data_IF_862249138336
#
_entry.id   IF_862249138336
#
_cell.length_a   1.000
_cell.length_b   1.000
_cell.length_c   1.000
_cell.angle_alpha   90.00
_cell.angle_beta   90.00
_cell.angle_gamma   90.00
#
_symmetry.space_group_name_H-M   'P 1'
#
loop_
_entity.id
_entity.type
_entity.pdbx_description
1 polymer ?
#
# COMPACT_ATOMS: atom_id res chain seq x y z
N UNK A 1 -9.72 23.05 2.00
CA UNK A 1 -9.22 22.63 0.66
C UNK A 1 -10.13 21.46 0.80
N UNK A 2 -10.55 21.21 -0.43
CA UNK A 2 -11.68 19.53 -0.68
C UNK A 2 -10.66 18.33 -1.21
N UNK A 3 -11.15 17.22 -1.02
CA UNK A 3 -10.79 15.96 -1.17
C UNK A 3 -9.89 15.79 -2.68
N UNK A 4 -9.52 15.25 -2.88
CA UNK A 4 -8.93 15.13 -4.13
C UNK A 4 -8.82 14.11 -5.00
N UNK A 5 -9.99 13.52 -5.77
CA UNK A 5 -10.37 12.49 -6.65
C UNK A 5 -9.87 11.92 -7.67
N UNK A 6 -8.51 12.67 -8.12
CA UNK A 6 -8.22 12.30 -9.57
C UNK A 6 -7.13 11.50 -9.18
N UNK A 7 -6.34 11.46 -7.89
CA UNK A 7 -5.51 10.16 -7.36
C UNK A 7 -5.96 9.60 -5.92
N UNK A 8 -5.44 8.19 -6.31
CA UNK A 8 -5.63 7.52 -4.82
C UNK A 8 -4.53 6.59 -4.17
N UNK A 9 -4.62 6.39 -3.30
CA UNK A 9 -3.58 5.28 -2.86
C UNK A 9 -4.82 4.07 -2.95
N UNK A 10 -3.65 2.56 -3.23
CA UNK A 10 -4.71 1.41 -3.21
C UNK A 10 -3.76 0.53 -2.66
N UNK A 11 -4.35 0.05 -1.74
CA UNK A 11 -3.83 -1.30 -0.66
C UNK A 11 -4.41 -2.36 -1.14
N UNK A 12 -3.56 -3.45 -1.51
CA UNK A 12 -4.05 -4.87 -2.00
C UNK A 12 -3.97 -5.87 -1.08
N UNK A 13 -4.52 -6.49 -0.41
CA UNK A 13 -4.01 -6.97 0.67
C UNK A 13 -4.36 -8.64 0.47
N UNK A 14 -3.34 -9.83 0.35
CA UNK A 14 -3.56 -11.01 0.66
C UNK A 14 -4.66 -11.52 1.34
N UNK A 15 -5.74 -11.80 0.87
CA UNK A 15 -7.44 -12.27 1.71
C UNK A 15 -7.18 -13.54 2.86
N UNK A 16 -5.97 -14.50 3.01
CA UNK A 16 -6.04 -14.96 3.70
C UNK A 16 -5.12 -14.62 5.40
N UNK A 17 -4.58 -13.60 5.33
CA UNK A 17 -3.82 -13.17 5.96
C UNK A 17 -4.51 -13.42 7.84
N UNK A 18 -3.65 -13.38 8.65
CA UNK A 18 -4.14 -12.60 10.14
C UNK A 18 -4.06 -11.96 10.99
N UNK A 19 -4.95 -11.24 11.68
CA UNK A 19 -5.38 -9.96 12.26
C UNK A 19 -3.57 -9.24 11.99
N UNK A 20 -2.73 -9.85 12.63
CA UNK A 20 -1.81 -9.43 12.76
C UNK A 20 -0.62 -9.17 11.44
N UNK A 21 -0.61 -9.91 10.72
CA UNK A 21 0.24 -9.62 9.30
C UNK A 21 -0.50 -8.59 8.51
N UNK A 22 -1.81 -8.73 8.60
CA UNK A 22 -2.39 -8.59 8.10
C UNK A 22 -2.11 -6.36 8.39
N UNK A 23 -2.42 -6.10 9.64
CA UNK A 23 -2.07 -4.75 10.19
C UNK A 23 -0.63 -4.07 10.02
N UNK A 24 0.08 -5.19 10.14
CA UNK A 24 1.48 -4.81 9.87
C UNK A 24 2.06 -4.54 8.72
N UNK A 25 1.44 -5.34 7.67
CA UNK A 25 1.19 -5.14 6.02
C UNK A 25 0.76 -3.72 5.95
N UNK A 26 -0.62 -3.51 6.22
CA UNK A 26 -0.57 -1.84 5.62
C UNK A 26 -0.42 -0.86 6.20
N UNK A 27 0.19 -0.73 7.56
CA UNK A 27 1.25 0.01 8.32
C UNK A 27 2.38 0.33 7.77
N UNK A 28 3.45 -0.46 7.21
CA UNK A 28 4.49 -0.51 6.27
C UNK A 28 4.21 0.18 4.42
N UNK A 29 2.98 -0.45 4.19
CA UNK A 29 2.50 0.01 2.90
C UNK A 29 2.46 1.50 2.76
N UNK A 30 1.87 1.89 4.07
CA UNK A 30 0.89 3.40 4.11
C UNK A 30 1.98 4.24 4.05
N UNK A 31 2.91 3.74 5.17
CA UNK A 31 4.27 4.47 5.64
C UNK A 31 4.77 4.85 4.09
N UNK A 32 5.58 3.41 3.96
CA UNK A 32 6.12 3.75 2.65
C UNK A 32 5.80 4.72 1.80
N UNK A 33 4.84 4.56 1.41
CA UNK A 33 4.05 5.42 -0.12
C UNK A 33 3.45 6.90 0.64
N UNK A 34 3.45 7.44 1.37
CA UNK A 34 3.32 8.51 2.50
C UNK A 34 4.36 9.28 2.68
N UNK A 35 5.43 8.58 3.20
CA UNK A 35 6.89 9.32 3.00
C UNK A 35 7.41 9.25 1.35
N UNK A 36 7.30 8.82 0.59
CA UNK A 36 7.26 8.44 -0.75
C UNK A 36 6.87 9.84 -1.62
N UNK A 37 5.71 10.03 -1.59
CA UNK A 37 4.84 11.30 -2.14
C UNK A 37 4.43 11.77 -0.97
N UNK A 38 5.47 12.43 -0.08
CA UNK A 38 5.37 13.29 0.78
C UNK A 38 4.70 14.79 0.76
N UNK A 39 4.77 15.33 -0.72
CA UNK A 39 4.13 16.50 -1.29
C UNK A 39 2.84 16.35 -1.71
N UNK A 40 2.33 15.31 -1.82
CA UNK A 40 0.87 15.00 -2.62
C UNK A 40 0.26 14.46 -0.94
N UNK A 41 0.94 14.48 -0.06
CA UNK A 41 0.08 13.86 1.23
C UNK A 41 0.23 14.69 2.12
N UNK A 42 0.74 16.21 2.06
CA UNK A 42 1.21 17.38 2.81
C UNK A 42 0.28 18.26 2.95
N UNK A 43 -0.75 18.10 3.63
CA UNK A 43 -2.24 18.82 4.10
C UNK A 43 -1.83 20.35 4.63
N UNK A 44 -1.08 20.36 5.46
CA UNK A 44 -0.80 21.50 6.14
C UNK A 44 -1.79 21.81 7.26
N UNK A 45 -2.56 20.75 7.08
CA UNK A 45 -4.40 21.35 7.85
C UNK A 45 -4.35 20.95 9.07
N UNK A 46 -5.77 21.29 9.95
CA UNK A 46 -5.77 20.67 11.32
C UNK A 46 -7.50 20.94 10.97
N UNK A 47 -8.35 20.22 11.73
CA UNK A 47 -9.78 20.09 12.16
C UNK A 47 -9.75 20.29 14.02
N UNK A 48 -10.40 21.39 14.05
CA UNK A 48 -10.70 21.29 15.61
C UNK A 48 -11.90 21.34 16.52
N UNK A 49 -12.18 19.86 17.30
CA UNK A 49 -13.34 19.93 18.13
C UNK A 49 -13.36 21.02 18.79
N UNK A 50 -15.22 20.67 19.24
CA UNK A 50 -15.36 21.51 20.18
C UNK A 50 -14.56 22.55 21.20
N UNK A 51 -14.04 21.88 21.99
CA UNK A 51 -13.21 21.90 22.97
C UNK A 51 -11.61 22.41 22.43
N UNK A 52 -10.93 22.64 21.38
CA UNK A 52 -10.26 22.82 20.94
C UNK A 52 -8.85 21.99 20.89
N UNK A 53 -9.49 20.29 20.43
CA UNK A 53 -8.62 19.49 20.18
C UNK A 53 -8.12 19.49 18.94
N UNK A 54 -7.30 19.68 18.66
CA UNK A 54 -6.91 19.49 17.47
C UNK A 54 -6.30 18.40 16.61
N UNK A 55 -7.03 18.45 15.23
CA UNK A 55 -6.81 16.97 14.93
C UNK A 55 -6.18 17.20 13.09
N UNK A 56 -5.03 16.75 12.82
CA UNK A 56 -4.34 16.57 11.67
C UNK A 56 -4.95 16.34 10.90
N UNK A 57 -5.14 16.67 9.56
CA UNK A 57 -5.93 16.56 8.12
C UNK A 57 -5.20 14.79 7.60
N UNK A 58 -5.61 13.98 7.74
CA UNK A 58 -4.39 12.75 7.59
C UNK A 58 -3.95 12.74 5.59
N UNK A 59 -5.33 12.92 4.75
CA UNK A 59 -4.61 12.74 3.25
C UNK A 59 -5.90 13.44 2.86
N UNK A 60 -5.57 14.28 1.81
CA UNK A 60 -6.46 14.80 0.92
C UNK A 60 -7.14 13.77 -0.29
N UNK A 61 -6.42 12.82 -0.77
CA UNK A 61 -6.53 11.19 -1.32
C UNK A 61 -7.31 10.17 -0.99
N UNK A 62 -7.74 9.61 -1.47
CA UNK A 62 -8.35 8.32 -0.61
C UNK A 62 -7.51 7.44 -0.44
N UNK A 63 -7.54 6.92 0.39
CA UNK A 63 -6.94 5.47 0.68
C UNK A 63 -7.90 4.49 0.84
N UNK A 64 -7.66 3.31 -0.47
CA UNK A 64 -8.68 2.15 -0.48
C UNK A 64 -7.78 0.54 -0.47
N UNK A 65 -8.39 -0.05 0.65
CA UNK A 65 -7.65 -1.42 1.37
C UNK A 65 -8.58 -2.78 0.49
N UNK A 66 -8.46 -3.28 -0.62
CA UNK A 66 -8.88 -4.36 -1.66
C UNK A 66 -8.10 -5.81 -0.88
N UNK A 67 -9.20 -6.41 -1.39
CA UNK A 67 -8.28 -8.04 -1.24
C UNK A 67 -8.21 -8.91 -2.09
N UNK A 68 -6.96 -9.50 -2.41
CA UNK A 68 -6.63 -10.42 -4.01
C UNK A 68 -6.68 -12.10 -2.94
N UNK A 69 -6.11 -12.61 -4.01
CA UNK A 69 -5.49 -14.14 -3.53
C UNK A 69 -4.10 -13.88 -3.85
N UNK A 70 -3.61 -15.10 -3.40
CA UNK A 70 -2.07 -15.70 -4.27
C UNK A 70 -1.43 -14.83 -5.44
N UNK A 71 -2.24 -15.38 -6.37
CA UNK A 71 -2.23 -15.24 -8.02
C UNK A 71 -2.53 -13.98 -8.16
N UNK A 72 -3.52 -13.45 -7.73
CA UNK A 72 -3.60 -12.29 -8.21
C UNK A 72 -2.68 -11.01 -7.85
N UNK A 73 -2.24 -11.00 -6.62
CA UNK A 73 -1.15 -10.58 -5.98
C UNK A 73 0.10 -10.46 -7.03
N UNK A 74 0.55 -11.65 -7.33
CA UNK A 74 1.29 -12.56 -8.33
C UNK A 74 1.27 -11.26 -9.80
N UNK A 75 0.28 -11.63 -9.69
CA UNK A 75 -0.24 -10.72 -11.62
C UNK A 75 0.56 -9.13 -11.62
N UNK A 76 -0.72 -8.63 -10.31
CA UNK A 76 -0.40 -7.06 -9.40
C UNK A 76 0.99 -6.72 -9.65
N UNK A 77 1.78 -7.51 -9.52
CA UNK A 77 3.18 -7.35 -9.07
C UNK A 77 4.28 -7.24 -10.36
N UNK A 78 3.67 -8.22 -11.35
CA UNK A 78 4.21 -8.23 -12.77
C UNK A 78 3.83 -7.22 -13.67
N UNK A 79 2.61 -6.40 -13.21
CA UNK A 79 2.14 -5.89 -14.28
C UNK A 79 3.07 -4.21 -13.78
N UNK A 80 3.17 -3.81 -12.83
CA UNK A 80 3.13 -2.74 -11.98
C UNK A 80 5.11 -2.97 -12.10
N UNK A 81 5.70 -3.87 -12.38
CA UNK A 81 7.00 -4.08 -12.69
C UNK A 81 7.49 -3.53 -13.88
N UNK A 82 6.26 -3.81 -15.08
CA UNK A 82 6.81 -2.78 -16.85
C UNK A 82 5.94 -1.79 -16.45
N UNK A 83 5.50 -0.88 -15.66
CA UNK A 83 5.25 0.28 -15.38
C UNK A 83 5.77 1.20 -15.17
N UNK A 84 5.59 2.87 -14.51
CA UNK A 84 5.92 3.56 -13.72
C UNK A 84 5.27 4.19 -12.79
N UNK A 85 4.25 3.81 -12.32
CA UNK A 85 3.11 3.65 -11.20
C UNK A 85 4.01 3.66 -9.99
N UNK A 86 4.00 4.73 -9.02
CA UNK A 86 4.98 4.58 -7.40
C UNK A 86 3.91 3.52 -6.59
N UNK A 87 4.92 2.30 -6.40
CA UNK A 87 4.63 1.49 -5.77
C UNK A 87 5.91 0.50 -4.45
N UNK A 88 4.95 -0.08 -3.76
CA UNK A 88 5.49 -1.71 -2.83
C UNK A 88 5.24 -2.56 -3.06
N UNK A 89 5.85 -3.14 -2.98
CA UNK A 89 5.64 -4.99 -2.88
C UNK A 89 6.05 -5.22 -1.26
N UNK A 90 5.56 -5.82 -0.26
CA UNK A 90 5.62 -6.34 1.00
C UNK A 90 5.59 -7.84 0.91
N UNK A 91 6.79 -8.46 1.52
CA UNK A 91 6.57 -10.15 1.24
C UNK A 91 7.04 -10.58 2.70
N UNK A 92 6.77 -11.70 2.81
CA UNK A 92 6.81 -12.50 4.12
C UNK A 92 8.34 -12.31 5.19
N UNK A 93 9.36 -12.57 4.13
CA UNK A 93 10.71 -12.07 4.71
C UNK A 93 10.78 -10.86 5.34
N UNK A 94 9.74 -9.71 5.29
CA UNK A 94 9.92 -8.20 5.44
C UNK A 94 9.24 -8.26 7.29
N UNK A 95 8.26 -9.21 7.06
CA UNK A 95 8.15 -9.61 8.45
C UNK A 95 8.66 -10.35 9.60
N UNK A 96 9.39 -11.22 8.56
CA UNK A 96 10.19 -12.40 9.11
C UNK A 96 11.90 -11.84 9.87
N UNK A 97 11.99 -11.11 9.46
CA UNK A 97 13.46 -10.63 9.98
C UNK A 97 13.54 -8.82 10.21
N UNK A 98 14.64 -8.61 10.70
CA UNK A 98 14.60 -7.69 11.38
C UNK A 98 15.57 -6.51 11.16
N UNK A 99 16.78 -7.25 10.55
CA UNK A 99 18.09 -7.14 9.94
C UNK A 99 17.60 -6.87 8.76
N UNK A 100 18.31 -5.93 7.81
CA UNK A 100 18.35 -5.44 6.61
C UNK A 100 19.28 -6.32 5.70
N UNK A 101 20.77 -6.77 6.27
CA UNK A 101 21.29 -7.84 5.98
C UNK A 101 21.23 -8.91 6.02
N UNK A 102 20.20 -9.33 6.47
CA UNK A 102 19.56 -10.69 6.59
C UNK A 102 18.44 -10.68 5.56
N UNK A 103 17.77 -9.61 5.60
CA UNK A 103 16.31 -9.47 4.75
C UNK A 103 17.28 -9.54 2.90
N UNK A 104 17.84 -8.65 2.81
CA UNK A 104 19.02 -8.61 1.13
C UNK A 104 19.45 -9.76 1.39
N UNK A 105 19.90 -10.33 1.95
CA UNK A 105 20.48 -11.96 2.16
C UNK A 105 19.39 -12.89 1.69
N UNK A 106 18.49 -13.26 2.36
CA UNK A 106 17.31 -14.06 2.26
C UNK A 106 16.59 -13.64 0.93
N UNK A 107 16.13 -12.42 0.42
CA UNK A 107 15.73 -12.03 -0.84
C UNK A 107 16.61 -12.57 -2.13
N UNK A 108 17.76 -12.11 -1.71
CA UNK A 108 18.65 -12.89 -3.08
C UNK A 108 18.81 -14.14 -3.83
N UNK A 109 17.99 -14.91 -3.00
CA UNK A 109 17.83 -16.56 -3.25
C UNK A 109 16.98 -16.26 -3.88
N UNK A 110 15.79 -15.50 -4.10
CA UNK A 110 14.15 -15.93 -4.72
C UNK A 110 13.93 -15.37 -5.65
N UNK A 111 13.51 -15.96 -6.62
CA UNK A 111 13.00 -15.11 -7.79
C UNK A 111 11.71 -14.37 -7.60
N UNK A 112 11.45 -13.37 -8.57
CA UNK A 112 10.19 -12.15 -8.48
C UNK A 112 8.79 -13.44 -8.52
N UNK A 113 8.72 -14.41 -9.12
CA UNK A 113 7.52 -14.99 -9.59
C UNK A 113 7.59 -16.17 -8.25
N UNK A 114 8.37 -16.31 -7.22
CA UNK A 114 8.35 -17.30 -6.33
C UNK A 114 8.35 -16.24 -4.74
N UNK A 115 8.25 -15.27 -4.86
CA UNK A 115 8.18 -14.39 -3.50
C UNK A 115 6.54 -14.69 -2.76
N UNK A 116 6.46 -14.89 -1.56
CA UNK A 116 5.37 -14.52 -0.68
C UNK A 116 5.03 -13.21 -0.49
N UNK A 117 4.10 -13.13 -1.61
CA UNK A 117 3.60 -11.50 -1.61
C UNK A 117 2.46 -11.26 -0.80
N UNK A 118 2.42 -10.41 0.56
CA UNK A 118 1.71 -10.05 1.78
C UNK A 118 0.51 -9.00 0.99
N UNK A 119 0.92 -7.74 0.78
CA UNK A 119 0.30 -7.00 0.09
C UNK A 119 1.07 -6.08 -0.62
N UNK A 120 0.60 -5.55 -1.65
CA UNK A 120 1.09 -4.64 -3.08
C UNK A 120 0.36 -2.83 -2.44
N UNK A 121 1.13 -1.74 -2.35
CA UNK A 121 0.76 -0.13 -2.31
C UNK A 121 0.71 -0.26 -3.66
N UNK A 122 0.08 1.23 -4.17
CA UNK A 122 0.10 1.43 -5.22
C UNK A 122 -0.68 3.09 -5.34
N UNK A 123 0.32 4.19 -5.60
CA UNK A 123 -0.14 5.48 -5.42
C UNK A 123 -0.41 5.86 -6.98
N UNK A 124 -1.80 6.31 -7.61
CA UNK A 124 -1.62 7.11 -9.10
C UNK A 124 -3.01 7.80 -9.35
N UNK A 125 -3.32 7.91 -10.69
CA UNK A 125 -4.28 8.20 -11.32
C UNK A 125 -5.04 7.58 -11.11
N UNK A 126 -6.69 7.40 -10.35
CA UNK A 126 -7.98 7.23 -9.87
C UNK A 126 -7.84 6.21 -11.17
N UNK A 127 -8.08 6.22 -12.87
CA UNK A 127 -8.20 5.86 -14.06
C UNK A 127 -7.14 4.69 -14.17
N UNK A 128 -6.23 4.87 -13.81
CA UNK A 128 -4.82 3.96 -13.97
C UNK A 128 -5.12 2.78 -13.20
N UNK A 129 -5.42 2.92 -11.56
CA UNK A 129 -5.36 1.96 -10.23
C UNK A 129 -6.42 1.27 -10.81
N UNK A 130 -7.65 1.81 -11.67
CA UNK A 130 -8.75 0.98 -11.59
C UNK A 130 -8.81 -0.39 -12.97
N UNK A 131 -7.93 0.34 -13.68
CA UNK A 131 -7.73 -0.47 -14.36
C UNK A 131 -6.83 -1.66 -13.89
N UNK A 132 -6.32 -1.45 -13.23
CA UNK A 132 -5.08 -2.36 -12.43
C UNK A 132 -5.89 -3.50 -11.23
N UNK A 133 -6.50 -2.64 -10.69
CA UNK A 133 -7.35 -3.59 -9.64
C UNK A 133 -8.50 -3.05 -9.13
N UNK A 134 -9.91 -2.83 -10.11
CA UNK A 134 -10.99 -2.93 -10.50
C UNK A 134 -11.71 -3.89 -10.69
N UNK A 135 -11.42 -4.80 -10.21
CA UNK A 135 -12.13 -6.47 -10.06
C UNK A 135 -12.11 -6.75 -8.96
N UNK A 136 -10.76 -6.48 -8.05
CA UNK A 136 -10.70 -6.44 -6.50
C UNK A 136 -12.09 -6.03 -5.74
N UNK A 137 -11.84 -6.71 -4.62
CA UNK A 137 -13.07 -6.43 -3.59
C UNK A 137 -12.74 -5.97 -2.76
N UNK A 138 -13.49 -4.96 -1.90
CA UNK A 138 -13.06 -4.24 -0.64
C UNK A 138 -12.94 -4.87 0.27
N UNK A 139 -11.83 -4.60 0.91
CA UNK A 139 -11.66 -5.81 2.24
C UNK A 139 -12.42 -5.11 3.36
N UNK A 140 -13.18 -6.02 3.60
CA UNK A 140 -14.66 -5.77 4.73
C UNK A 140 -14.80 -7.32 5.18
#
# INVERSE_FOLDING_TARGET
MAQDFSKKMTIVLREDLASWPLTNTIGHIAAYLGNKMADPFDTGKYFASKDGFDLPRNSQYAIVALKATKDELKDLAARLRGGSLSHIVYVQEMIDMIDDEELAKALSTVSSAEMDILGIGVFGPKDELKKLTGTLQLWK
#
